data_IF_775565896105
#
_entry.id   IF_775565896105
#
_cell.length_a   1.000
_cell.length_b   1.000
_cell.length_c   1.000
_cell.angle_alpha   90.00
_cell.angle_beta   90.00
_cell.angle_gamma   90.00
#
_symmetry.space_group_name_H-M   'P 1'
#
loop_
_entity.id
_entity.type
_entity.pdbx_description
1 polymer ?
#
# COMPACT_ATOMS: atom_id res chain seq x y z
N UNK A 1 18.66 34.95 46.41
CA UNK A 1 18.73 34.62 45.29
C UNK A 1 19.28 33.00 44.68
N UNK A 2 18.10 32.37 44.10
CA UNK A 2 18.60 31.01 43.99
C UNK A 2 18.48 30.48 42.34
N UNK A 3 18.75 31.01 41.48
CA UNK A 3 18.17 30.95 39.83
C UNK A 3 18.14 29.11 39.84
N UNK A 4 16.94 28.85 39.87
CA UNK A 4 16.94 27.30 38.69
C UNK A 4 16.65 27.24 37.32
N UNK A 5 17.61 27.00 36.55
CA UNK A 5 17.57 26.88 35.09
C UNK A 5 16.56 26.09 35.02
N UNK A 6 15.83 26.69 33.70
CA UNK A 6 14.70 26.05 33.19
C UNK A 6 15.36 24.90 32.22
N UNK A 7 14.53 23.76 32.53
CA UNK A 7 15.23 22.75 31.53
C UNK A 7 14.42 23.48 30.08
N UNK A 8 15.78 23.68 29.39
CA UNK A 8 14.16 23.30 27.94
C UNK A 8 14.25 21.35 27.39
N UNK A 9 12.97 21.16 27.72
CA UNK A 9 12.41 20.15 26.84
C UNK A 9 12.70 20.16 25.30
N UNK A 10 13.44 19.51 24.68
CA UNK A 10 13.93 19.51 23.29
C UNK A 10 12.42 18.37 22.99
N UNK A 11 11.00 19.37 22.29
CA UNK A 11 10.11 18.21 21.49
C UNK A 11 10.76 18.22 20.49
N UNK A 12 11.36 17.01 20.37
CA UNK A 12 11.77 16.21 18.58
C UNK A 12 10.62 15.83 18.12
N UNK A 13 10.16 16.37 17.27
CA UNK A 13 9.37 16.02 16.33
C UNK A 13 9.63 15.27 15.37
N UNK A 14 9.61 13.80 15.18
CA UNK A 14 9.96 13.02 14.39
C UNK A 14 8.91 12.85 13.47
N UNK A 15 8.69 13.81 12.40
CA UNK A 15 8.01 13.99 11.13
C UNK A 15 8.35 13.23 10.31
N UNK A 16 7.58 11.42 10.44
CA UNK A 16 8.18 10.68 8.84
C UNK A 16 7.00 11.00 7.99
N UNK A 17 7.91 11.65 7.27
CA UNK A 17 7.48 12.54 6.04
C UNK A 17 6.72 11.58 5.05
N UNK A 18 6.55 10.55 5.53
CA UNK A 18 5.55 9.87 4.36
C UNK A 18 4.36 9.77 4.82
N UNK A 19 3.57 9.73 5.50
CA UNK A 19 2.50 10.08 5.99
C UNK A 19 1.69 11.17 4.81
N UNK A 20 1.95 11.98 4.25
CA UNK A 20 1.68 13.07 3.35
C UNK A 20 1.27 12.53 1.67
N UNK A 21 1.97 11.04 1.38
CA UNK A 21 1.48 10.41 -0.08
C UNK A 21 0.63 9.77 0.37
N UNK A 22 0.25 9.31 1.76
CA UNK A 22 -0.27 7.64 2.45
C UNK A 22 -1.83 7.72 2.12
N UNK A 23 -2.08 9.78 2.21
CA UNK A 23 -3.87 10.09 2.27
C UNK A 23 -4.50 9.92 0.86
N UNK A 24 -3.44 9.77 -0.06
CA UNK A 24 -3.98 9.83 -1.92
C UNK A 24 -3.38 8.66 -2.29
N UNK A 25 -2.88 7.44 -2.22
CA UNK A 25 -2.83 5.73 -2.27
C UNK A 25 -2.79 5.04 -1.04
N UNK A 26 -3.94 4.10 -1.60
CA UNK A 26 -4.08 2.98 -0.58
C UNK A 26 -2.93 1.93 -0.93
N UNK A 27 -2.28 1.40 -0.13
CA UNK A 27 -1.36 0.69 -1.02
C UNK A 27 -1.80 -0.91 -1.06
N UNK A 28 -3.07 -0.79 -0.58
CA UNK A 28 -3.63 -2.57 -0.30
C UNK A 28 -4.10 -2.76 -1.48
N UNK A 29 -4.73 -1.73 -2.42
CA UNK A 29 -4.78 -1.63 -3.87
C UNK A 29 -4.37 -1.63 -5.25
N UNK A 30 -4.48 -2.21 -5.60
CA UNK A 30 -3.34 -2.32 -7.17
C UNK A 30 -3.40 -0.91 -8.38
N UNK A 31 -4.79 -0.75 -8.13
CA UNK A 31 -5.87 0.47 -8.95
C UNK A 31 -6.41 2.00 -8.22
N UNK A 32 -5.99 2.65 -8.94
CA UNK A 32 -6.62 3.75 -8.10
C UNK A 32 -7.54 4.85 -9.34
N UNK A 33 -8.52 4.87 -9.11
CA UNK A 33 -9.88 6.00 -9.79
C UNK A 33 -9.15 7.59 -9.56
N UNK A 34 -8.57 8.54 -10.53
CA UNK A 34 -8.64 10.12 -10.99
C UNK A 34 -9.55 10.83 -10.76
N UNK A 35 -10.17 10.79 -9.96
CA UNK A 35 -11.74 12.28 -10.41
C UNK A 35 -11.03 13.65 -10.85
N UNK A 36 -11.54 14.23 -11.58
CA UNK A 36 -11.46 15.48 -11.88
C UNK A 36 -12.50 16.20 -11.46
N UNK A 37 -12.17 17.37 -10.89
CA UNK A 37 -12.85 18.57 -10.31
C UNK A 37 -12.81 19.42 -9.97
N UNK A 38 -13.29 20.66 -9.03
CA UNK A 38 -13.01 21.57 -8.59
C UNK A 38 -11.42 20.90 -7.24
N UNK A 39 -11.92 19.85 -6.70
CA UNK A 39 -11.19 19.41 -5.82
C UNK A 39 -10.90 17.82 -6.70
N UNK A 40 -9.55 17.76 -7.09
CA UNK A 40 -9.43 16.63 -7.94
C UNK A 40 -9.12 15.32 -6.75
N UNK A 41 -9.03 14.10 -6.61
CA UNK A 41 -8.66 12.97 -5.79
C UNK A 41 -8.69 11.90 -6.26
N UNK A 42 -8.16 10.87 -5.88
CA UNK A 42 -7.90 9.66 -6.32
C UNK A 42 -8.64 8.85 -5.35
N UNK A 43 -9.28 7.37 -6.04
CA UNK A 43 -9.83 6.62 -5.03
C UNK A 43 -9.30 5.18 -5.68
N UNK A 44 -8.72 4.62 -4.29
CA UNK A 44 -7.63 3.44 -4.34
C UNK A 44 -8.23 2.34 -3.46
N UNK A 45 -9.22 1.93 -4.32
CA UNK A 45 -10.13 0.71 -3.87
C UNK A 45 -10.36 -0.40 -5.25
N UNK A 46 -9.98 -0.44 -6.03
CA UNK A 46 -9.84 -1.28 -7.17
C UNK A 46 -9.30 -2.14 -7.50
N UNK A 47 -9.38 -3.42 -7.62
CA UNK A 47 -8.80 -4.86 -7.60
C UNK A 47 -7.92 -4.24 -9.60
N UNK A 48 -8.57 -4.19 -10.11
CA UNK A 48 -7.91 -4.18 -11.68
C UNK A 48 -8.31 -3.00 -12.48
N UNK A 49 -7.79 -2.50 -13.49
CA UNK A 49 -8.05 -1.64 -14.53
C UNK A 49 -9.48 -1.74 -14.76
N UNK A 50 -9.92 -2.95 -15.26
CA UNK A 50 -11.09 -3.31 -16.46
C UNK A 50 -12.17 -2.84 -15.21
N UNK A 51 -12.54 -3.33 -13.87
CA UNK A 51 -13.13 -3.15 -12.67
C UNK A 51 -13.34 -1.54 -12.48
N UNK A 52 -11.90 -0.77 -12.62
CA UNK A 52 -11.90 0.86 -12.32
C UNK A 52 -12.87 1.52 -13.97
N UNK A 53 -12.42 1.25 -14.83
CA UNK A 53 -13.15 1.71 -15.88
C UNK A 53 -14.28 1.74 -16.14
N UNK A 54 -14.84 -0.13 -15.68
CA UNK A 54 -16.61 -0.49 -15.70
C UNK A 54 -17.23 0.84 -14.81
N UNK A 55 -16.44 0.99 -13.37
CA UNK A 55 -17.09 2.26 -12.45
C UNK A 55 -16.75 3.64 -12.95
N UNK A 56 -16.18 4.01 -13.52
CA UNK A 56 -15.33 5.08 -14.18
C UNK A 56 -16.20 5.84 -15.06
N UNK A 57 -17.23 4.95 -15.96
CA UNK A 57 -18.41 4.96 -16.87
C UNK A 57 -19.09 6.13 -16.21
N UNK A 58 -19.39 7.25 -17.26
CA UNK A 58 -20.00 8.86 -16.53
C UNK A 58 -19.83 9.68 -15.61
N UNK A 59 -18.14 9.07 -15.07
CA UNK A 59 -17.77 10.24 -14.33
C UNK A 59 -16.70 10.80 -14.58
N UNK A 60 -16.00 12.15 -14.87
CA UNK A 60 -14.93 13.16 -15.04
C UNK A 60 -14.00 12.14 -14.48
N UNK A 61 -13.44 10.89 -14.69
CA UNK A 61 -12.67 10.42 -14.20
C UNK A 61 -11.59 9.05 -15.39
N UNK A 62 -10.14 8.82 -14.74
CA UNK A 62 -9.35 7.98 -15.41
C UNK A 62 -9.01 7.33 -14.48
N UNK A 63 -8.27 5.91 -14.85
CA UNK A 63 -7.75 4.46 -14.05
C UNK A 63 -6.66 4.56 -14.08
N UNK A 64 -5.70 4.30 -13.36
CA UNK A 64 -4.28 4.58 -13.27
C UNK A 64 -3.24 3.52 -12.07
N UNK A 65 -2.84 2.94 -12.61
CA UNK A 65 -2.00 1.80 -11.65
C UNK A 65 -1.28 2.55 -10.79
N UNK A 66 -1.70 1.52 -9.33
CA UNK A 66 -1.16 2.55 -7.96
C UNK A 66 0.24 2.05 -8.70
N UNK A 67 1.32 2.62 -7.54
CA UNK A 67 2.60 2.88 -8.18
C UNK A 67 3.26 1.72 -6.35
N UNK A 68 2.40 1.94 -5.53
CA UNK A 68 2.48 1.85 -3.91
C UNK A 68 2.19 0.29 -3.83
N UNK A 69 1.04 -0.53 -5.30
CA UNK A 69 0.61 -1.62 -4.85
C UNK A 69 2.22 -2.31 -4.63
N UNK A 70 2.25 -3.34 -3.27
CA UNK A 70 3.66 -4.08 -3.24
C UNK A 70 3.64 -4.99 -4.17
N UNK A 71 4.61 -5.59 -5.50
CA UNK A 71 4.60 -6.72 -6.07
C UNK A 71 4.35 -7.95 -5.36
N UNK A 72 3.40 -9.08 -5.73
CA UNK A 72 3.27 -10.08 -4.93
C UNK A 72 4.71 -11.03 -5.20
N UNK A 73 5.00 -11.40 -4.22
CA UNK A 73 6.62 -12.07 -4.30
C UNK A 73 5.89 -13.20 -4.70
N UNK A 74 6.50 -13.94 -5.22
CA UNK A 74 5.93 -15.41 -5.87
C UNK A 74 6.38 -15.97 -5.05
N UNK A 75 4.99 -16.69 -4.58
CA UNK A 75 4.94 -18.05 -3.47
C UNK A 75 5.91 -18.74 -3.96
N UNK A 76 7.02 -19.42 -2.88
CA UNK A 76 8.70 -19.94 -2.96
C UNK A 76 7.68 -21.12 -3.30
N UNK A 77 7.50 -21.96 -4.58
CA UNK A 77 6.85 -22.96 -5.01
C UNK A 77 7.62 -24.32 -4.02
N UNK A 78 6.83 -24.49 -2.64
CA UNK A 78 7.44 -25.63 -1.88
C UNK A 78 7.76 -26.58 -2.67
N UNK A 79 9.52 -26.99 -3.17
CA UNK A 79 9.58 -28.15 -3.33
C UNK A 79 9.01 -29.73 -3.08
N UNK A 80 7.85 -30.33 -3.11
CA UNK A 80 7.70 -31.13 -2.39
C UNK A 80 8.83 -32.13 -2.06
N UNK A 81 9.34 -31.82 -0.11
CA UNK A 81 9.98 -32.95 0.37
C UNK A 81 9.27 -33.91 0.58
N UNK A 82 10.11 -34.85 0.02
CA UNK A 82 10.16 -36.36 0.45
C UNK A 82 9.27 -37.07 0.09
N UNK A 83 9.02 -37.76 -0.99
CA UNK A 83 9.22 -39.43 -1.46
C UNK A 83 10.31 -40.20 -0.77
N UNK A 84 9.73 -40.54 0.26
CA UNK A 84 10.82 -41.98 0.80
C UNK A 84 10.14 -42.74 0.08
N UNK A 85 10.60 -43.34 -0.33
CA UNK A 85 10.45 -45.16 -0.87
C UNK A 85 10.29 -45.73 0.70
N UNK A 86 9.93 -46.26 1.05
CA UNK A 86 9.31 -47.55 2.34
C UNK A 86 9.80 -48.68 1.99
N UNK A 87 10.62 -49.18 2.73
CA UNK A 87 11.47 -50.39 2.47
C UNK A 87 9.99 -51.51 2.41
N UNK A 88 10.32 -52.38 1.79
CA UNK A 88 8.81 -53.64 2.01
C UNK A 88 9.76 -54.57 2.64
N UNK A 89 10.19 -55.02 3.92
CA UNK A 89 10.69 -56.10 4.75
C UNK A 89 9.61 -57.30 4.26
N UNK A 90 10.76 -58.50 5.29
CA UNK A 90 10.90 -59.10 4.37
C UNK A 90 10.49 -60.49 3.57
#
# INVERSE_FOLDING_TARGET
MRRVPVALLSAGVLLATAAAHAQTYDPSYPVCMQIYGPVGYFDCRYGSLEQCKYLAVGRSASCVVNPYFPPKKPARRARPATQTPTPRSP
#
